data_IF_630864187110
#
_entry.id   IF_630864187110
#
_cell.length_a   1.000
_cell.length_b   1.000
_cell.length_c   1.000
_cell.angle_alpha   90.00
_cell.angle_beta   90.00
_cell.angle_gamma   90.00
#
_symmetry.space_group_name_H-M   'P 1'
#
loop_
_entity.id
_entity.type
_entity.pdbx_description
1 polymer ?
#
# COMPACT_ATOMS: atom_id res chain seq x y z
N UNK A 1 -7.96 4.50 18.22
CA UNK A 1 -7.32 3.95 17.49
C UNK A 1 -6.62 2.60 17.72
N UNK A 2 -7.47 1.54 18.41
CA UNK A 2 -6.95 0.23 18.59
C UNK A 2 -7.85 -0.72 17.79
N UNK A 3 -9.39 0.05 17.34
CA UNK A 3 -10.11 -1.14 16.27
C UNK A 3 -9.20 -0.65 14.97
N UNK A 4 -8.82 0.77 15.03
CA UNK A 4 -8.58 1.10 13.41
C UNK A 4 -7.07 0.48 13.07
N UNK A 5 -6.19 0.83 13.76
CA UNK A 5 -4.75 -0.12 13.63
C UNK A 5 -5.08 -1.60 13.49
N UNK A 6 -5.67 -1.74 14.62
CA UNK A 6 -6.37 -3.66 14.25
C UNK A 6 -7.26 -4.40 13.43
N UNK A 7 -7.85 -3.54 13.00
CA UNK A 7 -8.35 -4.06 11.55
C UNK A 7 -7.51 -3.98 10.41
N UNK A 8 -6.84 -2.43 10.27
CA UNK A 8 -5.46 -2.73 9.11
C UNK A 8 -4.42 -3.60 9.52
N UNK A 9 -3.69 -4.43 10.94
CA UNK A 9 -3.37 -5.47 11.03
C UNK A 9 -3.48 -6.42 10.55
N UNK A 10 -4.92 -6.76 10.80
CA UNK A 10 -5.54 -7.88 10.00
C UNK A 10 -5.60 -8.09 8.51
N UNK A 11 -5.53 -7.09 8.03
CA UNK A 11 -5.60 -6.52 6.78
C UNK A 11 -4.57 -6.96 6.10
N UNK A 12 -3.66 -6.34 6.30
CA UNK A 12 -1.95 -6.88 5.89
C UNK A 12 -1.58 -8.82 6.59
N UNK A 13 -2.06 -8.95 7.12
CA UNK A 13 -2.38 -10.75 7.76
C UNK A 13 -2.85 -11.52 6.75
N UNK A 14 -4.45 -10.95 6.19
CA UNK A 14 -4.52 -11.22 5.39
C UNK A 14 -3.95 -11.54 3.88
N UNK A 15 -3.68 -10.36 3.51
CA UNK A 15 -2.79 -10.31 2.39
C UNK A 15 -1.59 -10.72 2.80
N UNK A 16 -0.53 -11.22 3.22
CA UNK A 16 0.28 -11.67 3.29
C UNK A 16 0.23 -13.37 3.61
N UNK A 17 -1.12 -13.67 3.86
CA UNK A 17 -0.93 -15.15 4.07
C UNK A 17 -1.96 -15.61 2.95
N UNK A 18 -2.82 -14.59 2.22
CA UNK A 18 -3.57 -14.94 1.55
C UNK A 18 -5.04 -15.31 1.87
N UNK A 19 -6.20 -14.88 1.48
CA UNK A 19 -8.00 -15.34 2.04
C UNK A 19 -7.86 -16.74 2.20
N UNK A 20 -7.43 -17.67 1.81
CA UNK A 20 -7.90 -18.68 1.55
C UNK A 20 -6.48 -19.21 3.39
N UNK A 21 -6.02 -18.79 3.91
CA UNK A 21 -5.17 -19.11 4.54
C UNK A 21 -5.38 -18.25 5.67
N UNK A 22 -5.97 -16.83 5.36
CA UNK A 22 -6.19 -16.33 6.70
C UNK A 22 -7.94 -16.67 7.95
N UNK A 23 -8.56 -16.77 6.95
CA UNK A 23 -10.15 -17.48 6.89
C UNK A 23 -9.92 -18.63 7.76
N UNK A 24 -9.15 -19.45 7.03
CA UNK A 24 -8.94 -21.15 7.60
C UNK A 24 -8.29 -20.83 8.85
N UNK A 25 -6.98 -19.85 8.90
CA UNK A 25 -6.07 -19.83 10.32
C UNK A 25 -7.27 -19.20 11.50
N UNK A 26 -8.31 -17.58 10.89
CA UNK A 26 -9.64 -17.43 11.89
C UNK A 26 -10.03 -18.36 12.37
N UNK A 27 -10.57 -19.91 11.02
CA UNK A 27 -11.40 -20.44 11.99
C UNK A 27 -10.54 -21.68 12.85
N UNK A 28 -9.75 -21.90 12.46
CA UNK A 28 -8.82 -22.71 13.72
C UNK A 28 -8.73 -22.02 15.03
N UNK A 29 -8.01 -21.15 15.00
CA UNK A 29 -8.05 -20.29 16.19
C UNK A 29 -9.27 -20.23 16.92
N UNK A 30 -10.56 -19.70 16.50
CA UNK A 30 -11.87 -20.24 17.00
C UNK A 30 -12.46 -20.99 17.72
N UNK A 31 -11.99 -22.16 16.83
CA UNK A 31 -12.03 -23.70 17.07
C UNK A 31 -11.30 -24.52 18.53
N UNK A 32 -10.58 -24.26 18.17
CA UNK A 32 -8.72 -24.03 18.94
C UNK A 32 -9.37 -23.27 20.69
N UNK A 33 -10.05 -22.44 20.75
CA UNK A 33 -10.05 -21.51 21.77
C UNK A 33 -11.58 -21.23 22.11
N UNK A 34 -12.05 -21.94 21.72
CA UNK A 34 -13.82 -21.51 21.90
C UNK A 34 -14.22 -21.42 23.18
N UNK A 35 -14.35 -20.27 23.90
CA UNK A 35 -14.49 -20.15 25.70
C UNK A 35 -13.70 -20.33 26.50
N UNK A 36 -12.49 -20.27 25.71
CA UNK A 36 -10.94 -19.95 26.67
C UNK A 36 -10.47 -18.44 27.05
N UNK A 37 -9.29 -18.05 27.69
CA UNK A 37 -8.87 -16.82 27.05
C UNK A 37 -7.94 -17.43 26.19
N UNK A 38 -7.27 -15.98 25.41
CA UNK A 38 -6.76 -15.90 24.10
C UNK A 38 -5.71 -14.84 24.65
N UNK A 39 -4.67 -15.10 23.53
CA UNK A 39 -3.30 -13.96 23.59
C UNK A 39 -2.90 -13.59 21.75
N UNK A 40 -2.63 -12.89 21.76
CA UNK A 40 -2.33 -12.22 20.36
C UNK A 40 -1.57 -13.68 20.06
N UNK A 41 -0.39 -13.90 20.27
CA UNK A 41 0.06 -15.57 19.74
C UNK A 41 -0.27 -16.48 19.48
N UNK A 42 -1.65 -16.54 20.11
CA UNK A 42 -2.31 -17.91 19.58
C UNK A 42 -3.11 -17.43 18.21
N UNK A 43 -3.52 -16.54 17.93
CA UNK A 43 -3.67 -16.02 16.91
C UNK A 43 -2.73 -16.31 15.59
N UNK A 44 -1.71 -15.47 16.15
CA UNK A 44 -0.21 -16.02 15.42
C UNK A 44 0.15 -16.82 14.80
N UNK A 45 0.03 -18.24 15.89
CA UNK A 45 0.30 -19.65 15.86
C UNK A 45 -0.75 -20.27 15.18
N UNK A 46 -1.74 -19.71 15.22
CA UNK A 46 -2.96 -20.23 14.49
C UNK A 46 -2.87 -20.18 12.64
N UNK A 47 -2.68 -18.63 12.75
CA UNK A 47 -2.60 -18.19 11.34
C UNK A 47 -0.90 -18.84 10.38
N UNK A 48 0.02 -19.18 11.42
CA UNK A 48 1.18 -19.56 11.14
C UNK A 48 0.83 -21.44 10.90
N UNK A 49 0.45 -21.86 11.17
CA UNK A 49 -0.01 -23.22 11.36
C UNK A 49 -0.56 -23.78 10.07
N UNK A 50 -1.82 -22.83 9.69
CA UNK A 50 -2.36 -23.12 8.17
C UNK A 50 -1.65 -22.42 7.28
N UNK A 51 -1.26 -21.60 7.29
CA UNK A 51 -0.61 -20.71 6.13
C UNK A 51 0.31 -21.42 5.71
N UNK A 52 1.12 -22.22 6.25
CA UNK A 52 2.60 -22.97 6.55
C UNK A 52 3.90 -21.41 6.61
N UNK A 53 3.66 -20.38 6.71
CA UNK A 53 4.30 -18.98 6.50
C UNK A 53 4.39 -18.52 8.16
N UNK A 54 5.82 -18.24 8.14
CA UNK A 54 6.51 -17.45 9.44
C UNK A 54 5.72 -15.82 9.52
N UNK A 55 5.11 -15.45 10.99
CA UNK A 55 4.56 -14.66 10.78
C UNK A 55 5.13 -13.66 12.06
N UNK A 56 5.94 -13.96 12.29
CA UNK A 56 6.76 -13.41 13.89
C UNK A 56 7.26 -12.06 13.68
N UNK A 57 7.97 -11.81 12.68
CA UNK A 57 8.36 -10.13 12.01
C UNK A 57 7.27 -9.86 12.31
N UNK A 58 5.71 -9.82 11.38
CA UNK A 58 4.68 -9.60 11.16
C UNK A 58 4.29 -8.95 12.22
N UNK A 59 4.51 -9.79 13.10
CA UNK A 59 3.73 -9.51 14.58
C UNK A 59 4.42 -8.54 15.14
N UNK A 60 5.82 -8.65 15.35
CA UNK A 60 6.60 -7.89 16.50
C UNK A 60 6.60 -6.08 15.74
N UNK A 61 6.75 -6.14 14.15
CA UNK A 61 6.34 -4.70 13.80
C UNK A 61 5.12 -4.17 13.80
N UNK A 62 4.50 -4.62 13.74
CA UNK A 62 2.58 -4.43 13.09
C UNK A 62 2.26 -4.31 14.58
N UNK A 63 2.07 -5.03 15.91
CA UNK A 63 1.48 -5.82 16.63
C UNK A 63 2.42 -5.21 18.10
N UNK A 64 3.72 -5.42 18.71
CA UNK A 64 4.56 -5.34 19.52
C UNK A 64 5.15 -3.65 19.20
N UNK A 65 6.21 -3.67 18.46
CA UNK A 65 6.39 -2.09 18.42
C UNK A 65 5.44 -1.31 17.94
N UNK A 66 5.64 -0.24 18.79
CA UNK A 66 4.95 1.37 18.68
C UNK A 66 5.44 1.85 17.55
N UNK A 67 4.16 2.86 16.69
CA UNK A 67 4.41 3.37 15.73
C UNK A 67 3.45 3.03 14.23
N UNK A 68 4.11 3.81 13.48
CA UNK A 68 3.54 3.14 12.26
C UNK A 68 4.79 3.83 11.22
N UNK A 69 4.87 3.27 9.80
CA UNK A 69 5.63 3.41 8.63
C UNK A 69 5.26 4.67 8.22
N UNK A 70 5.89 5.59 8.09
CA UNK A 70 5.73 7.27 7.27
C UNK A 70 6.52 6.84 5.88
N UNK A 71 5.92 6.43 4.89
CA UNK A 71 6.67 6.32 3.11
C UNK A 71 6.57 7.66 2.35
N UNK A 72 7.46 8.12 2.65
CA UNK A 72 7.69 9.18 0.83
C UNK A 72 8.30 8.28 -0.15
N UNK A 73 7.41 8.20 -1.35
CA UNK A 73 7.57 7.47 -2.23
C UNK A 73 7.87 8.43 -3.52
N UNK A 74 8.65 8.28 -4.37
CA UNK A 74 8.90 9.05 -5.71
C UNK A 74 9.08 8.40 -6.60
N UNK A 75 8.79 8.61 -7.35
CA UNK A 75 9.28 7.97 -8.87
C UNK A 75 9.43 8.86 -10.26
N UNK A 76 10.59 8.19 -10.99
CA UNK A 76 10.78 8.64 -12.48
C UNK A 76 10.86 7.60 -13.42
N UNK A 77 11.20 7.75 -14.87
CA UNK A 77 10.64 6.87 -15.81
C UNK A 77 11.98 7.73 -16.83
N UNK A 78 13.10 6.85 -17.33
CA UNK A 78 14.11 7.32 -17.73
C UNK A 78 14.80 6.29 -18.78
N UNK A 79 14.38 6.26 -19.94
CA UNK A 79 15.36 5.10 -20.64
C UNK A 79 15.35 3.47 -20.59
N UNK A 80 14.13 3.52 -20.30
CA UNK A 80 13.51 1.94 -20.17
C UNK A 80 13.58 1.45 -18.75
N UNK A 81 13.82 2.47 -17.61
CA UNK A 81 14.27 2.33 -16.27
C UNK A 81 12.88 2.89 -15.39
N UNK A 82 11.97 2.39 -14.78
CA UNK A 82 11.76 3.24 -13.45
C UNK A 82 12.51 3.12 -12.41
N UNK A 83 12.63 4.70 -11.96
CA UNK A 83 13.59 4.39 -10.44
C UNK A 83 12.25 4.89 -9.92
N UNK A 84 12.51 4.12 -8.63
CA UNK A 84 11.56 4.39 -7.69
C UNK A 84 12.68 4.07 -6.01
N UNK A 85 12.43 5.59 -5.23
CA UNK A 85 13.12 6.83 -4.59
C UNK A 85 11.85 6.40 -3.28
N UNK A 86 12.25 5.62 -2.21
CA UNK A 86 11.69 5.67 -0.66
C UNK A 86 12.23 5.93 0.24
N UNK A 87 11.23 6.70 1.02
CA UNK A 87 12.06 6.98 1.85
C UNK A 87 11.32 6.97 3.41
N UNK A 88 11.82 6.64 4.48
CA UNK A 88 10.94 6.14 5.72
C UNK A 88 10.93 7.48 6.42
N UNK A 89 10.13 8.19 7.08
CA UNK A 89 9.99 9.45 7.19
C UNK A 89 10.13 9.47 8.75
N UNK A 90 9.54 8.54 9.09
CA UNK A 90 8.97 8.37 10.99
C UNK A 90 10.39 8.87 12.07
N UNK A 91 9.87 9.45 12.84
CA UNK A 91 11.04 9.45 14.17
C UNK A 91 11.37 8.60 14.80
N UNK A 92 12.59 7.83 14.97
CA UNK A 92 12.57 6.96 15.71
C UNK A 92 13.14 7.44 17.22
N UNK A 93 11.97 6.64 18.02
CA UNK A 93 11.84 7.11 19.43
C UNK A 93 11.53 6.33 19.94
N UNK A 94 11.58 6.13 21.57
CA UNK A 94 11.79 4.97 22.06
C UNK A 94 10.24 4.04 21.82
N UNK A 95 10.43 2.39 21.26
CA UNK A 95 9.93 1.90 20.89
C UNK A 95 9.21 1.79 19.44
N UNK A 96 9.65 2.92 19.00
CA UNK A 96 9.65 3.05 17.54
C UNK A 96 10.80 3.07 16.72
N UNK A 97 11.08 1.91 15.65
CA UNK A 97 12.11 1.52 14.99
C UNK A 97 11.78 2.15 14.24
N UNK A 98 13.54 2.75 13.52
CA UNK A 98 14.05 3.36 12.40
C UNK A 98 14.01 3.27 11.52
N UNK A 99 13.45 2.06 11.20
CA UNK A 99 13.63 0.94 9.66
C UNK A 99 12.13 0.33 10.01
N UNK A 100 11.40 0.50 9.72
CA UNK A 100 10.36 -1.03 9.13
C UNK A 100 10.77 -2.00 8.20
N UNK A 101 10.25 -3.23 8.35
CA UNK A 101 10.64 -4.10 6.95
C UNK A 101 9.15 -4.56 6.79
N UNK A 102 8.70 -3.88 5.32
CA UNK A 102 7.29 -4.44 4.29
C UNK A 102 7.80 -4.99 3.04
N UNK A 103 6.54 -5.29 2.55
CA UNK A 103 6.21 -5.70 1.01
C UNK A 103 5.77 -4.23 0.61
N UNK A 104 6.79 -3.62 -0.07
CA UNK A 104 6.10 -2.50 -1.45
C UNK A 104 5.49 -3.11 -2.35
N UNK A 105 4.11 -3.03 -2.83
CA UNK A 105 3.78 -3.57 -3.74
C UNK A 105 3.85 -1.70 -5.27
N UNK A 106 3.74 -2.23 -5.88
CA UNK A 106 3.80 -1.25 -7.45
C UNK A 106 2.93 -1.97 -8.26
N UNK A 107 1.92 -1.28 -9.02
CA UNK A 107 0.86 -1.29 -10.00
C UNK A 107 1.50 -0.75 -11.38
N UNK A 108 1.82 -1.01 -12.17
CA UNK A 108 1.94 -0.04 -13.35
C UNK A 108 1.88 -0.21 -14.53
N UNK A 109 0.98 0.59 -14.99
CA UNK A 109 0.16 0.62 -15.66
C UNK A 109 1.18 1.08 -17.40
N UNK A 110 1.24 0.29 -18.13
CA UNK A 110 2.25 0.18 -19.32
C UNK A 110 1.41 0.88 -20.75
N UNK A 111 0.06 0.07 -20.69
CA UNK A 111 -0.69 0.05 -22.02
C UNK A 111 -2.41 0.27 -21.30
N UNK A 112 -2.91 0.34 -22.25
CA UNK A 112 -4.94 -0.04 -22.29
C UNK A 112 -5.36 -0.83 -23.14
N UNK A 113 -5.90 -1.80 -22.82
CA UNK A 113 -6.33 -2.81 -23.70
C UNK A 113 -7.91 -2.76 -23.45
N UNK A 114 -9.02 -2.93 -24.44
CA UNK A 114 -10.52 -2.91 -24.13
C UNK A 114 -10.90 -1.50 -23.23
N UNK A 115 -9.82 -0.40 -23.26
CA UNK A 115 -10.46 0.41 -22.13
C UNK A 115 -10.21 0.21 -20.80
N UNK A 116 -9.37 -0.39 -20.44
CA UNK A 116 -8.55 -0.90 -19.14
C UNK A 116 -6.79 -0.94 -19.31
N UNK A 117 -6.32 -0.53 -18.32
CA UNK A 117 -5.40 -0.45 -18.02
C UNK A 117 -4.58 -1.85 -17.99
N UNK A 118 -3.50 -2.36 -18.57
CA UNK A 118 -2.96 -3.93 -18.62
C UNK A 118 -1.70 -2.88 -17.21
N UNK A 119 -1.97 -3.82 -16.39
CA UNK A 119 -1.13 -3.51 -15.45
C UNK A 119 0.25 -4.54 -15.11
N UNK A 120 1.70 -4.33 -14.88
CA UNK A 120 2.68 -5.21 -14.10
C UNK A 120 2.92 -5.13 -13.12
N UNK A 121 2.41 -6.00 -11.93
CA UNK A 121 2.36 -5.63 -10.78
C UNK A 121 4.47 -6.12 -10.39
N UNK A 122 4.63 -5.09 -9.50
CA UNK A 122 5.86 -5.40 -9.12
C UNK A 122 5.84 -5.39 -8.08
N UNK A 123 7.00 -6.13 -7.04
CA UNK A 123 7.23 -6.27 -5.76
C UNK A 123 8.40 -6.14 -4.78
N UNK A 124 9.00 -5.08 -4.19
CA UNK A 124 10.18 -5.01 -3.59
C UNK A 124 9.98 -4.68 -1.90
N UNK A 125 11.10 -4.97 -1.37
CA UNK A 125 11.38 -5.23 -0.13
C UNK A 125 11.62 -4.18 0.65
N UNK A 126 11.48 -3.40 1.51
CA UNK A 126 11.52 -1.93 2.18
C UNK A 126 12.39 -2.93 3.30
N UNK A 127 13.61 -2.78 3.69
CA UNK A 127 14.99 -2.98 4.64
C UNK A 127 15.94 -1.74 4.75
N UNK A 128 15.67 -0.88 4.52
CA UNK A 128 16.32 0.29 4.83
C UNK A 128 15.49 1.79 4.79
N UNK A 129 15.95 3.02 5.53
CA UNK A 129 15.84 3.92 5.57
C UNK A 129 15.58 4.83 4.30
N UNK A 130 16.44 4.24 3.52
CA UNK A 130 16.08 5.28 2.22
C UNK A 130 16.86 4.31 1.24
N UNK A 131 15.81 3.29 0.12
CA UNK A 131 16.11 2.60 -0.67
C UNK A 131 16.10 3.47 -1.96
N UNK A 132 16.48 3.40 -3.39
CA UNK A 132 16.26 3.35 -4.79
C UNK A 132 16.19 2.18 -5.33
N UNK A 133 15.05 2.06 -6.01
CA UNK A 133 14.34 0.61 -6.70
C UNK A 133 14.48 1.03 -8.23
N UNK A 134 15.56 0.16 -9.23
CA UNK A 134 15.60 0.31 -10.82
C UNK A 134 14.73 -0.71 -11.33
N UNK A 135 13.98 -0.71 -11.74
CA UNK A 135 12.78 -1.78 -12.12
C UNK A 135 12.78 -1.11 -14.23
N UNK A 136 13.27 -2.50 -14.56
CA UNK A 136 12.91 -2.28 -15.86
C UNK A 136 11.75 -2.16 -16.37
N UNK A 137 11.60 -1.27 -17.24
CA UNK A 137 10.25 -1.33 -17.71
C UNK A 137 10.55 -0.62 -19.16
N UNK A 138 10.89 -1.45 -20.14
CA UNK A 138 11.17 -0.77 -21.61
C UNK A 138 10.16 0.21 -22.22
N UNK A 139 8.91 0.46 -21.64
CA UNK A 139 7.78 1.69 -22.28
C UNK A 139 7.57 2.32 -20.69
N UNK A 140 7.84 3.35 -21.11
CA UNK A 140 7.00 4.42 -19.70
C UNK A 140 5.63 4.38 -19.49
N UNK A 141 5.79 4.37 -18.07
CA UNK A 141 4.53 3.96 -17.89
C UNK A 141 3.47 5.21 -17.83
N UNK A 142 1.87 4.77 -17.83
CA UNK A 142 1.33 5.81 -18.14
C UNK A 142 1.02 6.54 -16.49
N UNK A 143 0.69 5.22 -15.30
CA UNK A 143 1.08 5.70 -14.15
C UNK A 143 1.55 4.49 -13.50
N UNK A 144 1.82 4.83 -12.12
CA UNK A 144 2.70 3.87 -10.88
C UNK A 144 1.25 4.26 -10.05
N UNK A 145 0.65 2.99 -9.33
CA UNK A 145 -0.03 2.86 -8.25
C UNK A 145 1.02 2.36 -6.91
N UNK A 146 1.47 3.44 -5.93
CA UNK A 146 2.09 3.09 -4.95
C UNK A 146 1.02 1.75 -4.02
N UNK A 147 1.49 0.92 -3.14
CA UNK A 147 0.68 -0.10 -2.36
C UNK A 147 -1.01 -0.17 -2.46
N UNK A 148 -1.59 -0.46 -3.62
CA UNK A 148 -2.47 -1.10 -4.60
C UNK A 148 -3.23 -1.59 -3.51
N UNK A 149 -2.83 -2.25 -2.39
CA UNK A 149 -3.78 -3.81 -1.98
C UNK A 149 -3.94 -2.86 -0.34
N UNK A 150 -2.76 -1.78 -0.01
CA UNK A 150 -2.63 -1.55 1.64
C UNK A 150 -1.80 -2.65 2.42
N UNK A 151 -0.86 -2.92 1.64
CA UNK A 151 -0.08 -4.08 2.65
C UNK A 151 0.88 -3.42 3.50
N UNK A 152 0.91 -1.95 3.53
CA UNK A 152 2.53 -0.95 4.32
C UNK A 152 0.86 -0.27 5.45
N UNK A 153 1.36 -0.77 6.59
CA UNK A 153 0.21 0.16 7.60
C UNK A 153 1.08 1.18 8.51
N UNK A 154 0.83 2.37 7.70
CA UNK A 154 1.07 3.36 7.64
C UNK A 154 0.90 4.76 7.09
N UNK A 155 1.50 5.78 6.78
CA UNK A 155 1.09 7.08 5.80
C UNK A 155 1.99 6.26 4.88
N UNK A 156 1.30 7.08 3.31
CA UNK A 156 2.45 6.70 2.13
C UNK A 156 1.74 8.05 1.34
N UNK A 157 3.14 9.19 1.25
CA UNK A 157 2.90 10.28 0.12
C UNK A 157 3.54 10.06 -0.78
N UNK A 158 3.18 10.22 -2.03
CA UNK A 158 3.49 9.86 -3.26
C UNK A 158 3.95 11.03 -4.29
N UNK A 159 5.20 11.16 -4.94
CA UNK A 159 5.33 12.43 -5.85
C UNK A 159 6.12 11.60 -7.20
N UNK A 160 5.63 12.18 -7.93
CA UNK A 160 5.97 11.78 -9.64
C UNK A 160 5.87 12.99 -10.72
N UNK A 161 5.92 12.39 -11.92
CA UNK A 161 5.69 12.73 -12.86
C UNK A 161 3.80 13.80 -13.30
N UNK A 162 3.98 14.45 -12.98
CA UNK A 162 1.93 15.58 -13.16
C UNK A 162 1.61 14.63 -14.07
N UNK A 163 1.68 14.55 -15.37
CA UNK A 163 1.44 13.60 -16.55
C UNK A 163 0.80 12.74 -15.83
N UNK A 164 1.77 11.92 -15.38
CA UNK A 164 1.61 10.00 -14.98
C UNK A 164 0.25 10.55 -13.93
N UNK A 165 0.57 11.51 -12.70
CA UNK A 165 -0.61 11.11 -11.02
C UNK A 165 -1.42 11.75 -12.24
N UNK A 166 -1.82 12.25 -13.31
CA UNK A 166 -3.00 12.98 -13.34
C UNK A 166 -3.86 11.71 -14.16
N UNK A 167 -2.95 10.85 -15.20
CA UNK A 167 -3.73 9.40 -15.60
C UNK A 167 -3.93 8.84 -14.63
N UNK A 168 -2.94 8.08 -13.53
CA UNK A 168 -3.50 7.90 -12.03
C UNK A 168 -5.00 8.51 -11.60
N UNK A 169 -4.96 9.40 -11.47
CA UNK A 169 -6.44 10.06 -11.37
C UNK A 169 -7.37 9.49 -12.19
N UNK A 170 -7.42 9.13 -13.20
CA UNK A 170 -8.33 9.38 -14.30
C UNK A 170 -8.39 7.44 -14.09
N UNK A 171 -7.29 6.55 -14.08
CA UNK A 171 -7.52 5.57 -14.63
C UNK A 171 -7.16 4.38 -13.70
N UNK A 172 -6.30 5.01 -12.20
CA UNK A 172 -6.56 3.66 -11.64
C UNK A 172 -7.38 2.87 -11.31
N UNK A 173 -7.26 1.77 -11.24
CA UNK A 173 -8.57 0.67 -10.81
C UNK A 173 -8.94 0.81 -9.61
N UNK A 174 -8.20 0.89 -8.11
CA UNK A 174 -8.61 1.07 -7.34
C UNK A 174 -8.63 2.41 -6.65
N UNK A 175 -9.70 2.52 -6.08
CA UNK A 175 -9.97 3.85 -4.91
C UNK A 175 -8.73 4.36 -4.50
N UNK A 176 -7.98 3.66 -3.89
CA UNK A 176 -6.69 3.45 -2.81
C UNK A 176 -5.36 4.22 -3.99
N UNK A 177 -5.29 3.94 -5.07
CA UNK A 177 -4.72 4.78 -6.80
C UNK A 177 -5.49 5.73 -6.97
N UNK A 178 -6.03 6.30 -6.88
CA UNK A 178 -6.82 7.54 -7.03
C UNK A 178 -6.66 8.36 -5.88
N UNK A 179 -7.23 8.07 -4.89
CA UNK A 179 -6.83 8.62 -3.72
C UNK A 179 -5.65 9.31 -3.55
N UNK A 180 -4.42 8.11 -3.51
CA UNK A 180 -2.91 8.99 -3.76
C UNK A 180 -2.84 9.83 -4.64
N UNK A 181 -3.37 9.92 -5.90
CA UNK A 181 -3.12 10.72 -6.64
C UNK A 181 -3.96 11.83 -6.59
N UNK A 182 -4.66 11.45 -6.44
CA UNK A 182 -5.72 13.31 -5.62
C UNK A 182 -4.66 13.47 -4.32
N UNK A 183 -4.10 13.27 -3.80
CA UNK A 183 -3.27 13.88 -2.45
C UNK A 183 -2.24 14.32 -3.21
N UNK A 184 -1.63 13.81 -4.03
CA UNK A 184 -0.17 14.04 -4.51
C UNK A 184 -0.51 15.30 -5.72
N UNK A 185 -1.88 15.91 -5.76
CA UNK A 185 -2.01 16.55 -7.10
C UNK A 185 -2.64 18.04 -6.51
N UNK A 186 -3.14 17.81 -5.09
CA UNK A 186 -3.83 18.83 -4.14
C UNK A 186 -3.47 20.12 -4.31
N UNK A 187 -1.99 20.03 -4.17
CA UNK A 187 -1.15 21.45 -4.24
C UNK A 187 -0.69 21.93 -5.41
N UNK A 188 -1.14 21.34 -6.22
CA UNK A 188 -0.46 21.39 -7.68
C UNK A 188 -1.55 22.33 -8.52
N UNK A 189 -1.33 23.67 -8.86
CA UNK A 189 -1.71 24.54 -9.09
C UNK A 189 -1.77 25.41 -10.80
N UNK A 190 -2.24 24.56 -11.58
CA UNK A 190 -1.77 24.65 -13.05
C UNK A 190 -3.48 24.13 -13.65
N UNK A 191 -3.75 24.67 -14.74
CA UNK A 191 -5.39 23.79 -14.95
C UNK A 191 -5.70 22.83 -15.34
N UNK A 192 -4.43 21.96 -16.07
CA UNK A 192 -4.80 20.43 -16.43
C UNK A 192 -4.90 19.77 -14.83
N UNK A 193 -4.20 19.93 -13.80
CA UNK A 193 -4.61 19.71 -12.56
C UNK A 193 -5.96 19.95 -12.27
N UNK A 194 -6.30 21.36 -11.74
CA UNK A 194 -7.67 21.56 -12.19
C UNK A 194 -8.77 20.98 -12.51
N UNK A 195 -8.78 20.38 -13.98
CA UNK A 195 -9.70 19.83 -14.29
C UNK A 195 -9.94 18.27 -13.60
N UNK A 196 -8.70 17.88 -14.26
CA UNK A 196 -8.80 16.71 -13.47
C UNK A 196 -9.22 16.52 -11.77
N UNK A 197 -8.87 17.42 -11.44
CA UNK A 197 -9.10 16.90 -9.89
C UNK A 197 -10.96 17.27 -9.65
N UNK A 198 -11.57 18.41 -10.32
CA UNK A 198 -12.67 18.88 -10.63
C UNK A 198 -13.65 17.26 -11.47
N UNK A 199 -13.08 16.89 -12.50
CA UNK A 199 -13.92 15.64 -12.57
C UNK A 199 -13.95 14.93 -12.09
N UNK A 200 -13.01 13.88 -11.30
CA UNK A 200 -13.03 13.45 -10.03
C UNK A 200 -14.32 13.45 -8.85
N UNK A 201 -13.96 14.92 -8.92
CA UNK A 201 -15.19 15.60 -7.66
C UNK A 201 -16.32 15.36 -7.95
N UNK A 202 -16.75 15.60 -9.37
CA UNK A 202 -18.18 15.38 -10.08
C UNK A 202 -18.61 14.45 -10.62
N UNK A 203 -17.84 13.30 -10.53
CA UNK A 203 -17.85 12.02 -10.71
C UNK A 203 -18.61 11.29 -9.72
N UNK A 204 -19.95 11.05 -9.61
CA UNK A 204 -21.12 10.55 -8.50
C UNK A 204 -20.73 9.20 -8.36
N UNK A 205 -19.93 8.16 -9.58
CA UNK A 205 -19.67 6.77 -9.42
C UNK A 205 -18.58 6.91 -8.35
N UNK A 206 -17.87 8.15 -8.17
CA UNK A 206 -16.19 7.85 -7.56
C UNK A 206 -16.52 7.19 -5.85
N UNK A 207 -15.88 6.71 -5.57
CA UNK A 207 -15.70 6.55 -3.91
C UNK A 207 -15.51 7.98 -3.44
N UNK A 208 -16.22 8.13 -2.00
CA UNK A 208 -16.31 9.72 -1.48
C UNK A 208 -15.57 10.09 -0.96
N UNK A 209 -14.05 9.01 -0.25
CA UNK A 209 -12.84 9.38 -0.10
C UNK A 209 -12.29 10.05 -1.09
N UNK A 210 -11.57 9.48 -2.42
CA UNK A 210 -11.47 10.13 -3.09
C UNK A 210 -12.45 11.58 -3.80
N UNK A 211 -13.25 12.07 -3.56
CA UNK A 211 -13.75 13.14 -3.59
C UNK A 211 -14.00 14.26 -2.54
N UNK A 212 -13.52 13.92 -1.42
CA UNK A 212 -12.90 14.48 0.01
C UNK A 212 -11.57 14.96 -0.05
N UNK A 213 -10.76 14.20 -0.80
CA UNK A 213 -8.89 14.78 -0.95
C UNK A 213 -8.96 15.77 -2.00
#
# INVERSE_FOLDING_TARGET
HLYEKGGLVLHVLRRTVGDDGFFAGVAHYLRAHAKGLVETRDLQRALERVSGRSLGRAFEELVHRAGHVELEVSFAWDEGILLVTVKQGQAATDGVPSVFHAPLVLDCATATERGRPVVKRLEVELTQRHQVFALPSPRRPRFVVVDPDLRVLGEVSVRGPLDMLREQLAHAPTARGRWLAAGSLSRVDDPPTRAALAARLHDEHEFWGVRAE
#
